data_IF_909271332792
#
_entry.id   IF_909271332792
#
_cell.length_a   1.000
_cell.length_b   1.000
_cell.length_c   1.000
_cell.angle_alpha   90.00
_cell.angle_beta   90.00
_cell.angle_gamma   90.00
#
_symmetry.space_group_name_H-M   'P 1'
#
loop_
_entity.id
_entity.type
_entity.pdbx_description
1 polymer ?
#
# COMPACT_ATOMS: atom_id res chain seq x y z
N UNK A 1 4.34 -23.66 -12.04
CA UNK A 1 4.76 -22.81 -10.85
C UNK A 1 3.18 -21.88 -11.14
N UNK A 2 2.21 -22.11 -9.91
CA UNK A 2 1.08 -21.11 -9.52
C UNK A 2 1.82 -20.05 -8.63
N UNK A 3 1.65 -18.93 -9.35
CA UNK A 3 1.96 -17.17 -8.58
C UNK A 3 0.59 -17.25 -8.27
N UNK A 4 0.46 -16.42 -7.08
CA UNK A 4 -0.90 -15.37 -6.53
C UNK A 4 -0.33 -13.98 -6.43
N UNK A 5 -0.83 -13.14 -6.90
CA UNK A 5 -0.44 -12.26 -6.37
C UNK A 5 -2.04 -11.39 -5.75
N UNK A 6 -1.67 -11.20 -4.76
CA UNK A 6 -2.17 -10.12 -4.03
C UNK A 6 -2.32 -8.52 -3.97
N UNK A 7 -3.61 -7.70 -4.21
CA UNK A 7 -3.50 -6.16 -4.10
C UNK A 7 -4.54 -6.01 -3.09
N UNK A 8 -4.11 -4.61 -2.48
CA UNK A 8 -4.74 -3.96 -1.86
C UNK A 8 -4.62 -2.08 -1.84
N UNK A 9 -5.41 -1.26 -2.17
CA UNK A 9 -5.26 0.02 -2.49
C UNK A 9 -6.10 0.75 -1.94
N UNK A 10 -6.07 2.18 -1.83
CA UNK A 10 -6.95 3.10 -1.14
C UNK A 10 -7.41 2.89 0.32
N UNK A 11 -6.70 2.36 1.26
CA UNK A 11 -6.91 2.03 2.66
C UNK A 11 -7.07 2.92 3.49
N UNK A 12 -6.83 4.11 3.15
CA UNK A 12 -6.44 5.24 3.93
C UNK A 12 -7.09 5.33 5.05
N UNK A 13 -6.08 4.71 5.93
CA UNK A 13 -5.82 4.42 7.31
C UNK A 13 -6.90 4.06 7.77
N UNK A 14 -8.09 3.18 7.13
CA UNK A 14 -8.83 2.42 7.95
C UNK A 14 -8.13 0.98 8.56
N UNK A 15 -7.74 1.69 9.94
CA UNK A 15 -6.92 0.36 11.18
C UNK A 15 -7.86 -0.58 10.92
N UNK A 16 -9.00 -0.19 11.67
CA UNK A 16 -9.96 -1.24 11.95
C UNK A 16 -11.40 -1.23 11.04
N UNK A 17 -11.60 -2.19 11.54
CA UNK A 17 -13.26 -2.21 10.82
C UNK A 17 -14.22 -1.38 10.85
N UNK A 18 -14.95 -0.79 9.70
CA UNK A 18 -15.72 0.65 9.58
C UNK A 18 -16.82 -0.16 8.78
N UNK A 19 -18.07 0.98 8.88
CA UNK A 19 -19.36 1.56 8.24
C UNK A 19 -18.75 1.26 6.77
N UNK A 20 -19.62 0.59 5.91
CA UNK A 20 -19.06 0.54 4.23
C UNK A 20 -20.87 0.56 3.53
N UNK A 21 -20.68 1.31 2.79
CA UNK A 21 -22.32 0.92 2.11
C UNK A 21 -22.17 -0.34 1.12
N UNK A 22 -22.71 -0.84 1.08
CA UNK A 22 -22.94 -2.14 -0.06
C UNK A 22 -24.35 -1.72 -1.33
N UNK A 23 -24.43 -2.49 -2.23
CA UNK A 23 -25.90 -2.48 -3.05
C UNK A 23 -26.50 -4.19 -2.67
N UNK A 24 -27.50 -4.90 -2.32
CA UNK A 24 -27.95 -5.96 -2.78
C UNK A 24 -29.39 -5.73 -3.34
N UNK A 25 -29.68 -7.24 -3.39
CA UNK A 25 -31.28 -7.01 -4.68
C UNK A 25 -32.13 -6.25 -3.97
N UNK A 26 -32.04 -5.74 -2.96
CA UNK A 26 -33.31 -4.92 -2.00
C UNK A 26 -33.17 -3.94 -1.51
N UNK A 27 -31.70 -3.65 -1.85
CA UNK A 27 -31.22 -2.34 -1.99
C UNK A 27 -29.75 -1.52 -1.13
N UNK A 28 -29.71 -0.24 -1.11
CA UNK A 28 -28.64 -0.02 -0.30
C UNK A 28 -28.25 -0.94 1.42
N UNK A 29 -27.25 -1.53 2.08
CA UNK A 29 -27.12 -2.00 2.89
C UNK A 29 -25.51 -1.71 3.46
N UNK A 30 -25.91 -0.98 4.67
CA UNK A 30 -24.32 -0.64 5.31
C UNK A 30 -23.76 -2.11 6.45
N UNK A 31 -22.79 -2.48 6.17
CA UNK A 31 -22.67 -3.56 6.83
C UNK A 31 -20.89 -3.07 7.13
N UNK A 32 -20.72 -3.54 8.34
CA UNK A 32 -18.88 -3.41 8.92
C UNK A 32 -18.42 -4.05 8.10
N UNK A 33 -17.21 -3.80 7.78
CA UNK A 33 -15.91 -4.51 6.88
C UNK A 33 -14.48 -4.23 6.87
N UNK A 34 -13.40 -4.74 6.30
CA UNK A 34 -12.13 -4.14 6.05
C UNK A 34 -11.51 -4.53 7.57
N UNK A 35 -10.44 -3.36 7.83
CA UNK A 35 -9.67 -3.24 8.75
C UNK A 35 -8.23 -4.34 8.22
N UNK A 36 -7.00 -3.91 8.77
CA UNK A 36 -5.86 -4.14 8.35
C UNK A 36 -5.59 -5.70 9.81
N UNK A 37 -6.44 -5.85 10.66
CA UNK A 37 -6.58 -7.65 10.98
C UNK A 37 -7.75 -8.81 10.14
N UNK A 38 -8.28 -7.94 9.65
CA UNK A 38 -9.12 -8.88 9.28
C UNK A 38 -8.27 -9.29 7.31
N UNK A 39 -7.93 -8.53 6.52
CA UNK A 39 -6.90 -8.09 5.74
C UNK A 39 -5.46 -9.13 5.99
N UNK A 40 -5.18 -9.05 7.15
CA UNK A 40 -3.79 -10.07 7.83
C UNK A 40 -3.67 -11.32 7.84
N UNK A 41 -5.49 -11.81 8.25
CA UNK A 41 -5.77 -13.31 8.12
C UNK A 41 -6.20 -13.77 6.61
N UNK A 42 -6.58 -12.81 5.92
CA UNK A 42 -6.93 -13.67 4.42
C UNK A 42 -5.36 -13.63 4.18
N UNK A 43 -5.01 -12.46 3.94
CA UNK A 43 -3.34 -12.82 3.35
C UNK A 43 -2.68 -14.05 4.03
N UNK A 44 -2.70 -14.42 5.23
CA UNK A 44 -2.02 -15.47 5.56
C UNK A 44 -2.73 -16.62 5.15
N UNK A 45 -4.08 -17.19 5.42
CA UNK A 45 -4.43 -17.90 4.75
C UNK A 45 -4.09 -18.74 3.07
N UNK A 46 -4.06 -17.36 2.40
CA UNK A 46 -3.88 -17.22 1.00
C UNK A 46 -2.18 -17.58 0.85
N UNK A 47 -1.80 -17.26 1.83
CA UNK A 47 0.18 -17.57 2.02
C UNK A 47 0.01 -19.02 2.25
N UNK A 48 -0.56 -19.60 3.41
CA UNK A 48 -0.41 -21.41 3.76
C UNK A 48 -1.15 -21.68 2.35
N UNK A 49 -1.98 -21.72 1.78
CA UNK A 49 -2.52 -22.53 0.49
C UNK A 49 -1.53 -22.09 -0.45
N UNK A 50 -0.91 -21.46 -0.55
CA UNK A 50 0.29 -21.10 -1.56
C UNK A 50 0.97 -19.93 -1.10
N UNK A 51 2.76 -20.73 -0.67
CA UNK A 51 3.79 -19.51 -0.45
C UNK A 51 4.41 -18.78 -1.39
N UNK A 52 4.40 -19.37 -2.78
CA UNK A 52 4.39 -18.49 -3.84
C UNK A 52 3.39 -17.66 -4.14
N UNK A 53 3.33 -16.70 -2.85
CA UNK A 53 2.17 -15.38 -2.66
C UNK A 53 2.53 -13.99 -2.46
N UNK A 54 2.82 -12.83 -3.69
CA UNK A 54 3.17 -11.72 -3.61
C UNK A 54 1.84 -10.79 -3.17
N UNK A 55 2.28 -9.84 -1.85
CA UNK A 55 1.42 -8.57 -1.20
C UNK A 55 2.00 -7.59 -1.95
N UNK A 56 1.02 -6.79 -2.69
CA UNK A 56 0.80 -5.39 -2.86
C UNK A 56 0.36 -4.17 -2.69
N UNK A 57 0.47 -2.98 -2.25
CA UNK A 57 -0.28 -2.24 -1.69
C UNK A 57 -0.16 -0.57 -3.04
N UNK A 58 -1.68 -0.41 -3.88
CA UNK A 58 -1.59 0.59 -4.69
C UNK A 58 -1.35 1.98 -4.00
N UNK A 59 -1.21 2.38 -2.96
CA UNK A 59 -1.10 3.73 -2.38
C UNK A 59 -2.17 4.28 -1.61
N UNK A 60 -1.91 5.11 -1.31
CA UNK A 60 -3.12 6.10 -0.77
C UNK A 60 -3.11 5.24 1.09
N UNK A 61 -2.22 4.86 1.52
CA UNK A 61 -2.38 3.91 2.84
C UNK A 61 -2.02 4.65 3.80
N UNK A 62 -0.83 6.11 3.94
CA UNK A 62 -0.43 6.90 4.74
C UNK A 62 -1.39 8.17 5.39
N UNK A 63 -2.52 8.08 4.86
CA UNK A 63 -3.00 9.07 5.81
C UNK A 63 -4.54 9.12 5.74
N UNK A 64 -5.84 9.57 5.99
CA UNK A 64 -7.17 10.04 5.77
C UNK A 64 -7.81 9.56 7.59
N UNK A 65 -7.28 8.63 8.49
CA UNK A 65 -7.86 8.31 9.35
C UNK A 65 -6.79 9.76 10.73
N UNK A 66 -8.01 9.92 11.52
CA UNK A 66 -7.07 10.59 12.95
C UNK A 66 -6.03 10.10 12.88
N UNK A 67 -5.66 8.37 13.53
CA UNK A 67 -4.42 7.76 13.84
C UNK A 67 -3.29 8.02 12.85
N UNK A 68 -3.22 8.51 11.89
CA UNK A 68 -2.50 8.59 10.27
C UNK A 68 -2.76 10.37 10.38
N UNK A 69 -3.39 11.14 10.45
CA UNK A 69 -3.16 12.42 10.75
C UNK A 69 -2.24 12.93 11.71
N UNK A 70 -2.69 12.29 12.82
CA UNK A 70 -1.87 12.39 14.34
C UNK A 70 -0.62 12.18 13.82
N UNK A 71 -0.06 11.11 13.20
CA UNK A 71 1.17 10.36 13.21
C UNK A 71 1.38 10.68 13.08
N UNK A 72 1.10 11.68 11.22
CA UNK A 72 1.53 11.65 9.34
C UNK A 72 1.90 10.36 9.48
N UNK A 73 1.51 9.44 9.32
CA UNK A 73 1.07 8.13 8.71
C UNK A 73 2.37 7.19 9.59
N UNK A 74 3.02 7.31 10.47
CA UNK A 74 4.36 6.93 11.69
C UNK A 74 3.34 5.34 12.02
N UNK A 75 1.78 5.67 12.57
CA UNK A 75 1.18 4.69 13.18
C UNK A 75 0.78 3.32 12.61
N UNK A 76 0.35 3.24 11.23
CA UNK A 76 0.65 1.93 10.54
C UNK A 76 1.67 1.28 10.10
N UNK A 77 3.71 1.97 10.27
CA UNK A 77 4.42 1.04 10.00
C UNK A 77 3.92 -0.35 10.65
N UNK A 78 4.23 -0.26 11.93
CA UNK A 78 4.10 -1.89 12.23
C UNK A 78 3.24 -2.91 11.94
N UNK A 79 2.22 -2.39 11.06
CA UNK A 79 0.88 -2.76 10.96
C UNK A 79 1.15 -3.57 9.50
N UNK A 80 2.19 -2.64 8.52
CA UNK A 80 2.36 -2.63 7.16
C UNK A 80 3.88 -3.77 7.43
N UNK A 81 4.80 -3.55 8.07
CA UNK A 81 5.61 -4.09 8.48
C UNK A 81 5.05 -5.89 8.73
N UNK A 82 4.02 -5.89 9.71
CA UNK A 82 3.35 -7.02 9.92
C UNK A 82 2.69 -7.71 8.83
N UNK A 83 2.32 -7.11 8.23
CA UNK A 83 1.60 -7.92 6.93
C UNK A 83 2.61 -8.39 5.72
N UNK A 84 3.88 -7.93 5.79
CA UNK A 84 4.73 -8.35 5.23
C UNK A 84 4.44 -8.03 3.78
N UNK A 85 4.46 -6.38 3.00
CA UNK A 85 4.22 -6.12 1.61
C UNK A 85 5.30 -6.45 0.94
N UNK A 86 5.35 -6.90 -0.25
CA UNK A 86 6.30 -6.80 -1.25
C UNK A 86 6.76 -5.75 -1.25
N UNK A 87 6.03 -5.00 -1.83
CA UNK A 87 5.82 -3.32 -2.03
C UNK A 87 4.65 -2.35 -1.96
N UNK A 88 4.92 -0.98 -1.67
CA UNK A 88 4.17 -0.36 -1.75
C UNK A 88 4.25 0.90 -3.10
N UNK A 89 3.50 1.61 -3.40
CA UNK A 89 3.29 2.71 -4.11
C UNK A 89 3.02 4.16 -3.38
N UNK A 90 3.90 5.13 -4.15
CA UNK A 90 3.55 6.24 -3.39
C UNK A 90 2.42 6.85 -4.61
N UNK A 91 1.11 7.34 -3.82
CA UNK A 91 0.29 8.14 -4.70
C UNK A 91 0.29 9.34 -3.84
N UNK A 92 -1.15 9.26 -3.12
CA UNK A 92 -1.18 10.91 -1.48
C UNK A 92 -0.29 10.41 -0.71
N UNK A 93 0.38 9.21 -0.76
CA UNK A 93 1.20 8.96 0.61
C UNK A 93 2.58 10.33 0.40
N UNK A 94 2.03 11.38 -0.01
CA UNK A 94 3.11 12.30 -0.28
C UNK A 94 2.45 13.53 0.80
N UNK A 95 1.24 13.21 1.25
CA UNK A 95 0.35 13.98 1.67
C UNK A 95 0.68 14.72 2.83
N UNK A 96 1.66 14.30 3.90
CA UNK A 96 2.72 15.42 4.69
C UNK A 96 4.26 15.51 4.27
N UNK A 97 3.74 15.68 2.77
CA UNK A 97 5.70 16.03 2.48
C UNK A 97 6.44 15.13 1.99
N UNK A 98 7.60 15.12 0.89
CA UNK A 98 8.61 14.25 0.55
C UNK A 98 9.43 14.03 2.15
N UNK A 99 9.88 14.28 2.37
CA UNK A 99 10.72 14.71 3.22
C UNK A 99 9.93 13.58 4.71
N UNK A 100 8.92 13.21 4.84
CA UNK A 100 7.96 12.66 5.97
C UNK A 100 8.04 11.30 5.20
N UNK A 101 7.52 10.68 4.06
CA UNK A 101 7.20 10.04 2.93
C UNK A 101 8.99 9.05 2.87
N UNK A 102 10.16 9.86 3.16
CA UNK A 102 11.22 9.21 3.03
C UNK A 102 11.54 8.84 4.09
N UNK A 103 11.14 9.21 5.11
CA UNK A 103 11.19 9.11 6.78
C UNK A 103 10.54 7.28 7.16
N UNK A 104 9.19 7.44 6.52
CA UNK A 104 8.48 6.17 6.58
C UNK A 104 9.11 5.34 5.49
N UNK A 105 9.59 5.64 4.43
CA UNK A 105 10.27 4.72 3.72
C UNK A 105 11.39 3.88 4.61
N UNK A 106 12.32 4.77 4.92
CA UNK A 106 13.48 4.21 5.58
C UNK A 106 13.10 2.92 6.68
N UNK A 107 11.82 3.15 7.25
CA UNK A 107 10.87 2.04 8.71
C UNK A 107 10.48 0.86 7.86
N UNK A 108 9.86 0.97 6.53
CA UNK A 108 9.32 0.08 6.23
C UNK A 108 10.24 -1.04 5.60
N UNK A 109 9.85 -2.49 5.96
CA UNK A 109 10.97 -3.73 5.46
C UNK A 109 10.78 -4.11 4.27
N UNK A 110 10.17 -3.26 3.43
CA UNK A 110 9.89 -3.17 1.80
C UNK A 110 9.66 -2.09 1.46
N UNK A 111 9.85 -1.56 -0.32
CA UNK A 111 10.16 -0.43 -0.77
C UNK A 111 8.88 0.10 -1.07
N UNK A 112 8.92 1.75 -1.14
CA UNK A 112 7.87 2.47 -1.42
C UNK A 112 8.37 2.60 -3.19
N UNK A 113 7.41 2.35 -4.09
CA UNK A 113 7.85 2.07 -5.83
C UNK A 113 7.11 3.65 -6.26
N UNK A 114 8.13 4.11 -7.39
CA UNK A 114 7.79 5.54 -8.01
C UNK A 114 8.64 5.32 -9.55
N UNK A 115 8.05 5.17 -10.41
CA UNK A 115 8.65 5.32 -11.52
C UNK A 115 9.06 6.63 -12.51
N UNK A 116 8.14 7.55 -11.61
CA UNK A 116 7.85 8.19 -12.43
C UNK A 116 7.51 9.54 -11.44
N UNK A 117 7.98 9.49 -10.29
CA UNK A 117 8.66 10.98 -9.37
C UNK A 117 9.86 11.18 -9.34
N UNK A 118 10.62 11.84 -9.51
CA UNK A 118 11.65 12.86 -9.49
C UNK A 118 11.87 13.69 -8.57
N UNK A 119 13.59 13.98 -8.08
CA UNK A 119 13.90 15.06 -7.33
C UNK A 119 14.45 16.17 -8.30
N UNK A 120 14.29 17.24 -8.12
CA UNK A 120 15.08 18.69 -9.09
C UNK A 120 16.10 18.05 -10.05
N UNK A 121 16.97 17.44 -9.81
CA UNK A 121 18.74 17.13 -10.88
C UNK A 121 17.84 16.07 -11.49
N UNK A 122 16.49 16.00 -11.79
CA UNK A 122 15.76 14.61 -12.99
C UNK A 122 15.78 13.51 -12.18
N UNK A 123 16.99 12.66 -11.21
CA UNK A 123 17.32 11.42 -10.44
C UNK A 123 15.62 10.72 -9.80
N UNK A 124 15.69 9.64 -9.93
CA UNK A 124 14.41 9.30 -9.19
C UNK A 124 14.18 9.57 -7.70
N UNK A 125 13.27 10.11 -7.20
CA UNK A 125 12.94 10.34 -5.72
C UNK A 125 12.90 9.11 -5.29
N UNK A 126 11.81 8.23 -5.58
CA UNK A 126 11.60 6.86 -5.26
C UNK A 126 12.35 5.44 -5.94
N UNK A 127 12.01 4.44 -5.20
CA UNK A 127 13.23 3.40 -6.28
C UNK A 127 11.62 3.29 -7.00
N UNK A 128 12.03 2.95 -8.67
CA UNK A 128 11.73 2.86 -9.85
C UNK A 128 10.49 1.54 -9.84
N UNK A 129 11.59 0.28 -9.63
CA UNK A 129 11.53 -0.91 -9.67
C UNK A 129 11.81 -1.75 -8.60
N UNK A 130 11.04 -2.23 -8.22
CA UNK A 130 11.94 -3.84 -7.28
C UNK A 130 11.68 -5.03 -8.06
N UNK A 131 12.70 -5.70 -8.06
CA UNK A 131 13.18 -7.32 -8.52
C UNK A 131 12.58 -8.35 -6.98
N UNK A 132 11.49 -9.15 -7.62
CA UNK A 132 11.25 -9.77 -6.61
C UNK A 132 11.40 -11.39 -7.45
N UNK A 133 11.73 -12.56 -6.35
CA UNK A 133 12.34 -13.84 -6.49
C UNK A 133 11.68 -14.74 -6.12
N UNK A 134 10.23 -15.72 -6.50
CA UNK A 134 9.65 -16.07 -5.95
C UNK A 134 9.43 -17.83 -7.09
N UNK A 135 9.36 -18.78 -5.97
CA UNK A 135 9.41 -20.47 -6.77
C UNK A 135 10.47 -20.01 -7.86
N UNK A 136 11.51 -20.07 -8.04
CA UNK A 136 12.20 -19.48 -8.84
C UNK A 136 12.60 -18.64 -9.92
N UNK A 137 11.00 -18.39 -10.04
CA UNK A 137 10.55 -16.90 -11.40
C UNK A 137 11.39 -15.39 -10.84
N UNK A 138 11.99 -14.77 -11.31
CA UNK A 138 11.93 -13.57 -10.89
C UNK A 138 11.02 -12.20 -11.77
N UNK A 139 10.53 -11.18 -11.17
CA UNK A 139 9.22 -10.81 -11.57
C UNK A 139 9.88 -8.71 -11.14
N UNK A 140 10.00 -8.38 -12.24
CA UNK A 140 9.95 -6.83 -12.09
C UNK A 140 8.74 -6.24 -11.75
N UNK A 141 8.60 -5.26 -10.95
CA UNK A 141 7.52 -4.33 -10.71
C UNK A 141 8.06 -3.07 -10.34
N UNK A 142 7.04 -2.33 -11.64
CA UNK A 142 7.14 -1.30 -11.87
C UNK A 142 5.71 -0.58 -12.09
N UNK A 143 5.39 0.64 -11.37
CA UNK A 143 4.44 1.10 -10.97
C UNK A 143 4.71 2.79 -11.58
N UNK A 144 3.20 3.31 -11.74
CA UNK A 144 3.12 4.90 -12.48
C UNK A 144 2.15 5.47 -11.39
N UNK A 145 2.56 6.28 -10.65
CA UNK A 145 1.74 7.53 -9.96
C UNK A 145 1.06 7.97 -10.96
N UNK A 146 -0.52 8.78 -11.01
CA UNK A 146 -1.42 9.37 -11.94
C UNK A 146 -1.13 10.54 -11.54
N UNK A 147 -0.56 11.53 -12.67
CA UNK A 147 -0.14 13.16 -13.08
C UNK A 147 -1.50 14.06 -12.97
N UNK A 148 -2.28 14.23 -11.84
CA UNK A 148 -3.30 15.21 -11.65
C UNK A 148 -3.21 16.18 -12.69
N UNK A 149 -1.73 17.31 -12.83
CA UNK A 149 -1.16 17.86 -13.70
C UNK A 149 -1.30 19.40 -12.40
N UNK A 150 -1.54 18.94 -10.99
CA UNK A 150 -1.61 19.93 -10.10
C UNK A 150 0.08 19.75 -9.21
N UNK A 151 0.70 21.22 -9.21
CA UNK A 151 2.04 20.84 -8.91
C UNK A 151 1.91 20.92 -7.13
N UNK A 152 1.89 19.81 -6.72
CA UNK A 152 2.12 19.83 -5.38
C UNK A 152 3.45 20.64 -4.85
N UNK A 153 3.22 21.45 -4.93
CA UNK A 153 4.42 22.59 -4.40
C UNK A 153 4.75 22.19 -2.99
#
# INVERSE_FOLDING_TARGET
MKLNIVFINDVHGYLAPHPELFYNETGEVVETVGGYAHIAGLVEDIRKDNPNTLLFDGGDTLHGTKPLVDSKGEAIIPILNALKLDALVGHWDFGYGPEQLQKINKQLNFPILGCNVFKVDGSNFLQPTELLEKGGVKIGDRYLRYDSGQSDA
#
